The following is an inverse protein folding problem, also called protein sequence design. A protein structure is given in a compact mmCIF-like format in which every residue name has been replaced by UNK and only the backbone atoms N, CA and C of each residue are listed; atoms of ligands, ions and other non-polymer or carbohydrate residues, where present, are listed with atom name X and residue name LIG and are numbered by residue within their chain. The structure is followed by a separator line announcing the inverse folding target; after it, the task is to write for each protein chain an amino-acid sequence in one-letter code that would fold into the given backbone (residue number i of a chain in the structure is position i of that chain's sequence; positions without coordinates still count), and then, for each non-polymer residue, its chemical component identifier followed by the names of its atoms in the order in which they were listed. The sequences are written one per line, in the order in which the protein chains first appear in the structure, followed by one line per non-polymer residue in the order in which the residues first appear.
data_IF_829317161467
#
_entry.id   IF_829317161467
#
_cell.length_a   1.000
_cell.length_b   1.000
_cell.length_c   1.000
_cell.angle_alpha   90.00
_cell.angle_beta   90.00
_cell.angle_gamma   90.00
#
_symmetry.space_group_name_H-M   'P 1'
#
loop_
_entity.id
_entity.type
_entity.pdbx_description
1 polymer ?
#
# COMPACT_ATOMS: atom_id res chain seq x y z
N UNK A 1 -11.18 -7.36 1.07
CA UNK A 1 -10.38 -6.99 -0.04
C UNK A 1 -8.94 -6.63 0.36
N UNK A 2 -9.03 -5.44 1.09
CA UNK A 2 -7.35 -4.68 1.28
C UNK A 2 -6.69 -5.57 2.07
N UNK A 3 -7.05 -6.38 2.58
CA UNK A 3 -6.63 -7.48 4.05
C UNK A 3 -6.34 -8.91 2.87
N UNK A 4 -7.36 -9.31 2.06
CA UNK A 4 -6.91 -10.33 1.12
C UNK A 4 -5.56 -10.08 0.22
N UNK A 5 -5.66 -8.57 -0.18
CA UNK A 5 -4.71 -8.16 -1.02
C UNK A 5 -2.93 -7.90 -0.01
N UNK A 6 -3.30 -7.75 0.88
CA UNK A 6 -1.95 -7.60 1.83
C UNK A 6 -1.54 -9.59 1.73
N UNK A 7 -2.65 -10.39 2.19
CA UNK A 7 -2.01 -11.83 2.33
C UNK A 7 -1.59 -12.21 0.93
N UNK A 8 -1.92 -11.63 -0.11
CA UNK A 8 -1.42 -12.18 -1.19
C UNK A 8 0.04 -11.93 -2.09
N UNK A 9 0.27 -9.81 -1.52
CA UNK A 9 1.12 -10.00 -1.44
C UNK A 9 2.24 -10.31 -0.39
N UNK A 10 2.17 -10.87 0.36
CA UNK A 10 3.27 -11.53 1.20
C UNK A 10 3.30 -13.07 0.44
N UNK A 11 2.50 -13.37 0.37
CA UNK A 11 2.77 -14.69 -0.40
C UNK A 11 3.64 -14.33 -1.33
N UNK A 12 3.63 -13.56 -2.41
CA UNK A 12 4.35 -12.98 -3.72
C UNK A 12 5.43 -12.82 -2.87
N UNK A 13 6.03 -12.38 -1.45
CA UNK A 13 7.41 -11.72 -1.54
C UNK A 13 8.14 -12.98 -0.88
N UNK A 14 7.30 -13.94 -0.29
CA UNK A 14 7.92 -15.21 -0.10
C UNK A 14 8.37 -16.43 -1.08
N UNK A 15 8.00 -16.21 -2.15
CA UNK A 15 7.96 -16.69 -3.31
C UNK A 15 9.44 -15.98 -3.94
N UNK A 16 9.60 -15.28 -3.61
CA UNK A 16 11.04 -14.34 -4.08
C UNK A 16 10.54 -13.08 -5.31
N UNK A 17 9.01 -12.67 -5.12
CA UNK A 17 8.83 -11.45 -6.02
C UNK A 17 8.73 -10.43 -5.56
N UNK A 18 9.18 -9.19 -6.61
CA UNK A 18 9.02 -7.50 -5.64
C UNK A 18 8.23 -7.13 -6.15
N UNK A 19 7.49 -5.41 -5.48
CA UNK A 19 6.71 -4.77 -5.97
C UNK A 19 7.75 -3.93 -6.89
N UNK A 20 7.05 -3.61 -8.12
CA UNK A 20 7.19 -2.76 -9.16
C UNK A 20 6.34 -1.70 -8.72
N UNK A 21 6.44 -0.28 -8.69
CA UNK A 21 5.52 0.77 -9.10
C UNK A 21 6.05 1.56 -9.99
N UNK A 22 4.46 2.20 -10.48
CA UNK A 22 5.16 3.18 -10.83
C UNK A 22 3.57 4.20 -11.24
N UNK A 23 3.45 5.62 -11.80
CA UNK A 23 2.49 5.99 -12.01
C UNK A 23 3.18 7.40 -12.98
N UNK A 24 2.45 8.07 -13.39
CA UNK A 24 2.73 9.84 -14.43
C UNK A 24 2.19 11.14 -13.09
N UNK A 25 2.71 11.75 -13.74
CA UNK A 25 2.83 13.03 -13.26
C UNK A 25 3.05 13.38 -11.89
N UNK A 26 2.12 13.80 -11.13
CA UNK A 26 1.77 13.79 -9.51
C UNK A 26 2.13 12.41 -8.69
N UNK A 27 1.43 11.49 -9.70
CA UNK A 27 1.37 9.85 -9.01
C UNK A 27 2.60 9.16 -8.84
N UNK A 28 3.19 9.74 -9.73
CA UNK A 28 5.22 9.34 -9.86
C UNK A 28 5.54 9.47 -8.38
N UNK A 29 5.33 10.26 -7.39
CA UNK A 29 5.54 10.69 -6.27
C UNK A 29 5.43 9.54 -5.34
N UNK A 30 4.14 8.98 -5.41
CA UNK A 30 3.55 7.78 -4.52
C UNK A 30 4.45 6.59 -4.86
N UNK A 31 4.28 6.37 -6.56
CA UNK A 31 5.18 5.34 -6.93
C UNK A 31 6.67 4.93 -6.30
N UNK A 32 7.19 6.11 -6.15
CA UNK A 32 8.43 6.37 -4.69
C UNK A 32 8.62 6.36 -3.68
N UNK A 33 7.85 6.78 -3.30
CA UNK A 33 7.12 6.29 -1.78
C UNK A 33 7.12 5.45 -1.61
N UNK A 34 6.12 4.48 -1.96
CA UNK A 34 6.17 3.07 -1.30
C UNK A 34 7.45 2.26 -1.91
N UNK A 35 7.62 2.14 -2.66
CA UNK A 35 9.05 1.75 -3.15
C UNK A 35 10.19 1.83 -1.83
N UNK A 36 9.97 3.16 -1.43
CA UNK A 36 10.87 3.55 -0.40
C UNK A 36 10.30 2.24 1.20
N UNK A 37 8.98 2.85 1.43
CA UNK A 37 8.57 2.38 2.53
C UNK A 37 8.89 1.05 2.79
N UNK A 38 8.58 0.23 1.66
CA UNK A 38 9.47 -1.29 1.54
C UNK A 38 10.80 -1.85 1.26
N UNK A 39 11.34 -1.10 0.72
CA UNK A 39 12.83 -1.20 1.01
C UNK A 39 13.35 -0.66 2.54
N UNK A 40 13.06 0.35 2.81
CA UNK A 40 13.46 0.91 4.22
C UNK A 40 12.54 1.36 5.14
N UNK A 41 11.94 0.46 6.17
CA UNK A 41 11.06 -0.05 6.81
C UNK A 41 11.55 0.78 8.10
N UNK A 42 10.46 2.34 8.65
CA UNK A 42 10.78 3.04 9.67
C UNK A 42 10.99 2.37 10.86
N UNK A 43 9.88 1.32 11.06
CA UNK A 43 9.88 0.87 12.31
C UNK A 43 11.27 -0.27 12.51
N UNK A 44 11.90 -0.48 13.40
CA UNK A 44 12.53 -1.28 13.85
C UNK A 44 12.38 -3.10 14.23
N UNK A 45 12.97 -3.50 13.55
CA UNK A 45 12.78 -5.11 13.37
C UNK A 45 11.82 -5.77 12.35
N UNK A 46 11.40 -4.63 11.44
CA UNK A 46 10.82 -4.74 10.29
C UNK A 46 11.58 -5.29 9.15
N UNK A 47 11.42 -6.55 8.08
CA UNK A 47 12.09 -6.57 7.20
C UNK A 47 12.03 -5.83 6.09
N UNK A 48 13.07 -5.21 5.37
CA UNK A 48 13.13 -4.91 4.07
C UNK A 48 12.68 -5.80 2.85
N UNK A 49 11.59 -5.46 2.40
CA UNK A 49 10.61 -5.69 1.25
C UNK A 49 11.71 -5.73 -0.02
N UNK A 50 11.79 -6.18 -1.52
CA UNK A 50 12.00 -6.02 -2.78
C UNK A 50 10.86 -5.10 -3.22
N UNK A 51 11.30 -4.24 -3.62
CA UNK A 51 10.29 -2.69 -4.12
C UNK A 51 11.18 -1.78 -5.09
N UNK A 52 10.56 -1.77 -6.36
CA UNK A 52 11.36 -0.45 -6.97
C UNK A 52 10.64 0.53 -7.64
N UNK A 53 10.63 1.65 -7.52
CA UNK A 53 10.28 2.73 -8.76
C UNK A 53 10.36 2.67 -10.53
N UNK A 54 9.92 2.16 -11.29
CA UNK A 54 10.05 1.96 -12.82
C UNK A 54 9.92 3.50 -13.49
N UNK A 55 9.63 4.74 -12.64
CA UNK A 55 9.64 6.21 -12.96
C UNK A 55 9.09 6.28 -14.19
N UNK A 56 9.28 6.98 -14.93
CA UNK A 56 8.30 8.00 -16.00
C UNK A 56 8.70 7.53 -17.19
N UNK A 57 9.11 6.21 -17.27
CA UNK A 57 9.73 5.33 -18.71
C UNK A 57 9.18 4.21 -18.17
N UNK A 58 7.98 3.97 -17.21
CA UNK A 58 7.69 2.68 -16.73
C UNK A 58 6.98 1.49 -18.24
N UNK A 59 6.64 2.49 -19.22
CA UNK A 59 6.01 1.38 -20.20
C UNK A 59 7.12 0.17 -21.06
N UNK A 60 8.74 1.01 -20.89
CA UNK A 60 9.13 0.47 -21.82
C UNK A 60 10.38 -0.37 -20.35
N UNK A 61 9.89 0.08 -19.60
CA UNK A 61 11.07 -0.87 -18.13
C UNK A 61 10.26 -2.10 -17.71
N UNK A 62 9.38 -1.96 -17.64
CA UNK A 62 8.29 -3.35 -17.24
C UNK A 62 8.63 -4.25 -17.68
N UNK A 63 8.06 -4.36 -19.30
CA UNK A 63 8.35 -5.30 -19.90
C UNK A 63 9.90 -6.41 -19.78
N UNK A 64 10.86 -5.55 -20.09
CA UNK A 64 12.19 -6.06 -19.36
C UNK A 64 12.39 -6.66 -18.15
N UNK A 65 12.07 -5.92 -17.09
CA UNK A 65 12.02 -6.26 -15.47
C UNK A 65 11.54 -7.56 -15.00
N UNK A 66 10.13 -7.36 -15.27
CA UNK A 66 9.19 -7.94 -14.95
C UNK A 66 8.91 -9.54 -15.13
N UNK A 67 8.52 -10.19 -13.98
CA UNK A 67 8.49 -11.62 -13.63
C UNK A 67 7.24 -12.51 -12.83
N UNK A 68 6.74 -13.59 -13.45
CA UNK A 68 5.71 -13.64 -12.96
C UNK A 68 5.28 -13.84 -11.48
N UNK A 69 6.01 -13.72 -10.43
CA UNK A 69 5.61 -13.50 -9.08
C UNK A 69 5.88 -12.40 -8.75
N UNK A 70 5.99 -11.22 -9.35
CA UNK A 70 6.04 -10.23 -9.02
C UNK A 70 5.17 -9.25 -9.01
N UNK A 71 4.88 -8.47 -7.89
CA UNK A 71 3.45 -7.40 -8.11
C UNK A 71 3.91 -6.17 -8.27
N UNK A 72 2.17 -5.42 -9.48
CA UNK A 72 2.81 -4.67 -10.01
C UNK A 72 1.68 -3.03 -9.69
N UNK A 73 2.08 -2.35 -9.33
CA UNK A 73 1.06 -1.30 -8.53
C UNK A 73 1.53 -0.02 -9.29
N UNK A 74 -0.05 0.41 -10.07
CA UNK A 74 -0.06 1.54 -10.68
C UNK A 74 -0.56 2.89 -10.18
N UNK A 75 -0.38 3.73 -10.25
CA UNK A 75 -1.03 4.73 -9.62
C UNK A 75 -1.41 6.38 -10.18
N UNK A 76 -2.54 6.20 -10.72
CA UNK A 76 -3.07 7.48 -11.20
C UNK A 76 -4.26 8.04 -10.21
N UNK A 77 -4.10 9.30 -10.50
CA UNK A 77 -5.12 10.12 -9.25
C UNK A 77 -6.24 10.79 -9.97
N UNK A 78 -6.01 10.98 -11.13
CA UNK A 78 -7.68 12.08 -11.59
C UNK A 78 -8.68 11.10 -12.51
N UNK A 79 -8.69 9.79 -12.28
CA UNK A 79 -9.52 8.72 -12.91
C UNK A 79 -8.35 7.95 -13.70
N UNK A 80 -8.68 7.85 -15.03
CA UNK A 80 -7.67 6.98 -15.83
C UNK A 80 -6.58 7.18 -16.45
N UNK A 81 -5.46 6.46 -15.95
CA UNK A 81 -4.40 6.79 -16.74
C UNK A 81 -3.95 5.57 -17.95
N UNK A 82 -4.09 5.93 -19.30
CA UNK A 82 -3.97 5.18 -20.01
C UNK A 82 -2.53 4.23 -20.54
N UNK A 83 -1.67 4.82 -19.98
CA UNK A 83 -0.60 3.90 -20.20
C UNK A 83 -0.55 3.11 -18.49
N UNK A 84 -0.51 4.04 -17.25
CA UNK A 84 -0.88 2.86 -16.05
C UNK A 84 -1.83 1.49 -16.84
N UNK A 85 -3.26 1.71 -17.23
CA UNK A 85 -3.64 0.82 -17.80
C UNK A 85 -3.32 -0.05 -18.55
N UNK A 86 -2.07 0.20 -19.58
CA UNK A 86 -1.40 -0.24 -20.81
C UNK A 86 -0.76 -1.66 -19.41
N UNK A 87 -0.01 -0.73 -19.03
CA UNK A 87 1.49 -1.22 -18.25
C UNK A 87 0.46 -2.52 -17.21
N UNK A 88 -0.22 -2.27 -16.63
CA UNK A 88 -1.39 -2.64 -15.41
C UNK A 88 -1.65 -4.27 -16.44
N UNK A 89 -2.60 -3.89 -17.24
CA UNK A 89 -2.80 -5.25 -18.03
C UNK A 89 -1.62 -6.13 -19.03
N UNK A 90 -0.83 -5.30 -19.06
CA UNK A 90 0.54 -6.10 -19.64
C UNK A 90 1.18 -7.23 -18.72
N UNK A 91 0.65 -6.54 -17.77
CA UNK A 91 1.51 -7.26 -16.07
C UNK A 91 0.80 -8.66 -15.86
N UNK A 92 -0.57 -8.39 -15.94
CA UNK A 92 -1.51 -9.36 -15.20
C UNK A 92 -1.16 -10.61 -16.35
N UNK A 93 -1.63 -10.31 -17.75
CA UNK A 93 -1.36 -11.03 -19.01
C UNK A 93 0.28 -12.18 -19.01
N UNK A 94 1.11 -11.45 -17.67
CA UNK A 94 1.82 -12.42 -17.57
C UNK A 94 2.01 -13.05 -16.41
N UNK A 95 1.01 -13.38 -15.76
CA UNK A 95 0.89 -13.69 -14.23
C UNK A 95 1.15 -13.00 -12.93
N UNK A 96 1.39 -11.50 -13.27
CA UNK A 96 2.29 -10.90 -11.76
C UNK A 96 0.75 -10.31 -11.43
N UNK A 97 0.81 -10.38 -9.86
CA UNK A 97 -0.04 -9.65 -9.46
C UNK A 97 0.00 -8.15 -9.41
N UNK A 98 -2.00 -7.56 -9.66
CA UNK A 98 -1.52 -6.26 -10.63
C UNK A 98 -2.61 -5.24 -8.75
N UNK A 99 -2.43 -4.05 -8.98
CA UNK A 99 -3.10 -3.17 -8.03
C UNK A 99 -3.41 -1.87 -8.85
N UNK A 100 -4.36 -2.07 -8.80
CA UNK A 100 -4.65 -0.03 -9.64
C UNK A 100 -5.42 0.47 -8.61
N UNK A 101 -4.17 1.70 -8.06
CA UNK A 101 -4.61 3.00 -7.27
C UNK A 101 -5.70 3.61 -8.25
N UNK A 102 -6.87 3.81 -8.43
CA UNK A 102 -7.72 4.56 -9.43
C UNK A 102 -7.41 3.60 -10.58
N UNK A 103 -8.62 3.53 -11.29
CA UNK A 103 -8.53 2.51 -12.74
C UNK A 103 -9.34 1.23 -13.09
N UNK A 104 -9.29 0.66 -13.97
CA UNK A 104 -10.62 0.13 -13.91
C UNK A 104 -9.34 -1.43 -14.02
N UNK A 105 -7.77 -1.15 -14.45
CA UNK A 105 -7.08 -2.62 -15.49
C UNK A 105 -6.38 -3.11 -13.64
N UNK A 106 -6.58 -4.24 -12.99
CA UNK A 106 -5.83 -4.27 -12.03
C UNK A 106 -6.63 -5.72 -11.13
N UNK A 107 -5.85 -5.98 -10.81
CA UNK A 107 -6.59 -7.78 -9.66
C UNK A 107 -7.50 -7.13 -8.74
N UNK A 108 -6.43 -6.35 -7.68
CA UNK A 108 -6.97 -5.38 -6.42
C UNK A 108 -7.11 -4.08 -7.31
N UNK A 109 -8.40 -3.35 -7.31
CA UNK A 109 -8.80 -2.05 -7.48
C UNK A 109 -9.19 -1.30 -6.34
N UNK A 110 -8.72 -0.23 -6.24
CA UNK A 110 -8.99 0.74 -5.34
C UNK A 110 -9.64 2.26 -5.67
N UNK A 111 -10.93 2.16 -5.51
CA UNK A 111 -11.32 3.45 -6.21
C UNK A 111 -11.37 4.35 -5.19
N UNK A 112 -10.94 5.67 -5.96
CA UNK A 112 -10.86 7.08 -4.80
C UNK A 112 -12.50 7.54 -5.19
N UNK A 113 -13.07 8.16 -4.25
CA UNK A 113 -14.02 9.04 -4.37
C UNK A 113 -14.11 10.59 -5.46
N UNK A 114 -14.67 10.62 -6.36
CA UNK A 114 -14.80 11.50 -7.07
C UNK A 114 -14.69 13.10 -5.80
N UNK A 115 -13.43 13.35 -5.57
CA UNK A 115 -12.52 14.18 -4.91
C UNK A 115 -11.52 15.15 -5.24
N UNK A 116 -10.82 16.31 -4.55
CA UNK A 116 -9.77 16.96 -4.80
C UNK A 116 -8.80 16.17 -4.65
N UNK A 117 -7.76 16.44 -5.40
CA UNK A 117 -6.61 15.23 -5.87
C UNK A 117 -5.78 15.39 -4.84
N UNK A 118 -5.33 16.01 -3.73
CA UNK A 118 -4.81 16.31 -3.00
C UNK A 118 -5.21 15.60 -1.54
N UNK A 119 -7.01 15.51 -1.67
CA UNK A 119 -7.33 14.55 -0.68
C UNK A 119 -6.89 12.92 -1.31
N UNK A 120 -7.22 12.87 -2.57
CA UNK A 120 -6.95 11.75 -3.46
C UNK A 120 -5.57 11.11 -3.24
N UNK A 121 -4.54 12.13 -3.36
CA UNK A 121 -3.34 11.84 -2.87
C UNK A 121 -3.15 10.84 -1.14
N UNK A 122 -3.38 11.76 -0.16
CA UNK A 122 -3.44 11.62 1.49
C UNK A 122 -4.18 9.84 1.08
N UNK A 123 -5.47 10.02 1.03
CA UNK A 123 -6.06 8.62 0.76
C UNK A 123 -5.44 7.43 0.35
N UNK A 124 -4.09 7.61 -0.77
CA UNK A 124 -3.95 6.78 -1.14
C UNK A 124 -2.46 6.74 -0.56
N UNK A 125 -1.44 7.36 -0.09
CA UNK A 125 -0.52 7.38 1.38
C UNK A 125 -0.89 6.78 2.68
N UNK A 126 -2.19 6.78 2.91
CA UNK A 126 -2.96 6.22 4.02
C UNK A 126 -3.01 4.74 3.41
N UNK A 127 -3.41 3.97 2.19
CA UNK A 127 -3.79 2.99 1.90
C UNK A 127 -2.58 2.35 1.20
N UNK A 128 -1.41 2.98 1.44
CA UNK A 128 0.03 2.06 0.84
C UNK A 128 0.54 1.94 2.41
N UNK A 129 0.67 2.60 3.17
CA UNK A 129 1.12 2.69 4.76
C UNK A 129 0.45 1.34 5.35
N UNK A 130 -0.85 1.55 5.44
CA UNK A 130 -1.81 0.35 5.86
C UNK A 130 -1.36 -0.90 5.44
N UNK A 131 -1.08 -0.81 3.88
CA UNK A 131 -0.96 -2.20 3.29
C UNK A 131 0.69 -3.09 3.51
N UNK A 132 1.53 -1.63 3.62
CA UNK A 132 2.58 -1.86 3.68
C UNK A 132 2.99 -2.84 5.22
N UNK A 133 1.72 -1.67 6.38
CA UNK A 133 2.08 -2.77 7.67
C UNK A 133 1.63 -3.89 7.98
N UNK A 134 0.36 -4.09 7.23
CA UNK A 134 -0.61 -5.47 7.25
C UNK A 134 0.37 -6.30 6.20
N UNK A 135 1.22 -6.10 5.37
CA UNK A 135 1.59 -6.80 4.85
C UNK A 135 3.28 -8.02 6.11
N UNK A 136 3.42 -7.08 6.34
CA UNK A 136 4.70 -6.96 7.59
C UNK A 136 3.77 -8.14 8.81
N UNK A 137 2.73 -7.59 8.89
CA UNK A 137 1.98 -8.85 10.04
C UNK A 137 2.11 -9.95 9.96
N UNK A 138 1.45 -10.03 8.36
CA UNK A 138 1.49 -11.51 7.86
C UNK A 138 2.64 -12.32 7.49
N UNK A 139 3.52 -11.66 7.21
CA UNK A 139 5.16 -12.37 7.46
C UNK A 139 5.77 -12.39 9.00
N UNK A 140 5.23 -11.75 10.17
CA UNK A 140 5.70 -12.20 11.78
C UNK A 140 4.86 -13.70 12.23
N UNK A 141 3.49 -13.19 11.58
CA UNK A 141 2.52 -14.33 11.92
C UNK A 141 2.74 -15.67 11.38
N UNK A 142 3.78 -15.60 10.60
CA UNK A 142 4.22 -16.98 9.64
C UNK A 142 5.37 -17.42 10.00
N UNK A 143 6.18 -16.19 10.41
CA UNK A 143 7.60 -16.64 9.97
C UNK A 143 8.14 -17.12 12.12
N UNK A 144 7.31 -16.34 13.00
CA UNK A 144 7.17 -16.43 14.79
C UNK A 144 6.61 -17.55 15.18
N UNK A 145 5.73 -18.10 14.01
CA UNK A 145 4.42 -19.32 15.08
C UNK A 145 3.70 -19.47 15.91
N UNK A 146 3.44 -17.76 16.69
CA UNK A 146 2.64 -17.55 17.42
C UNK A 146 2.94 -16.54 18.03
N UNK A 147 4.11 -15.24 17.95
CA UNK A 147 5.04 -14.21 18.29
C UNK A 147 4.79 -13.19 17.04
N UNK A 148 4.11 -12.10 17.72
CA UNK A 148 3.89 -11.05 16.53
C UNK A 148 4.93 -9.72 17.43
N UNK A 149 5.67 -10.38 18.12
CA UNK A 149 6.85 -10.07 18.52
C UNK A 149 6.23 -8.09 18.93
N UNK A 150 7.20 -6.52 18.40
CA UNK A 150 6.40 -5.65 18.90
C UNK A 150 5.50 -5.11 18.06
N UNK A 151 5.19 -5.62 16.89
CA UNK A 151 3.84 -5.42 16.35
C UNK A 151 2.66 -6.06 17.32
N UNK A 152 2.67 -7.10 18.35
CA UNK A 152 1.91 -7.60 18.88
C UNK A 152 1.38 -5.88 20.06
N UNK A 153 1.79 -5.40 19.94
CA UNK A 153 1.19 -3.86 20.34
C UNK A 153 0.03 -2.95 19.66
N UNK A 154 0.28 -3.57 18.22
CA UNK A 154 -0.65 -2.66 17.36
C UNK A 154 -1.68 -3.79 17.20
N UNK A 155 -1.37 -5.20 17.39
CA UNK A 155 -2.27 -6.46 17.16
C UNK A 155 -2.67 -7.32 17.86
N UNK A 156 -2.78 -7.01 18.67
CA UNK A 156 -2.66 -7.85 20.22
C UNK A 156 -3.29 -9.18 19.98
N UNK A 157 -4.60 -9.18 19.36
CA UNK A 157 -5.38 -10.51 18.95
C UNK A 157 -4.57 -11.78 18.09
N UNK A 158 -3.48 -11.12 17.33
CA UNK A 158 -3.02 -12.31 16.63
C UNK A 158 -1.77 -13.02 17.38
N UNK A 159 -1.92 -12.69 18.48
CA UNK A 159 -0.32 -13.21 19.46
C UNK A 159 -0.64 -14.79 19.69
N UNK A 160 -1.99 -15.62 19.93
CA UNK A 160 -1.69 -16.53 21.01
C UNK A 160 -1.93 -18.04 20.59
N UNK A 161 -2.67 -17.90 19.21
CA UNK A 161 -3.53 -19.42 18.70
C UNK A 161 -3.18 -19.58 16.63
N UNK A 162 -2.98 -21.02 16.81
CA UNK A 162 -2.66 -21.09 15.54
C UNK A 162 -4.61 -21.02 14.87
N UNK A 163 -4.36 -20.03 14.36
CA UNK A 163 -5.91 -19.55 13.55
C UNK A 163 -6.09 -19.80 12.12
N UNK A 164 -6.98 -20.11 11.69
CA UNK A 164 -7.99 -20.61 10.09
C UNK A 164 -7.36 -18.74 9.27
N UNK A 165 -6.71 -18.78 8.50
CA UNK A 165 -6.52 -17.98 7.41
C UNK A 165 -7.81 -16.86 7.57
N UNK A 166 -8.60 -18.00 7.36
CA UNK A 166 -10.12 -16.53 7.28
C UNK A 166 -10.20 -15.71 8.53
N UNK A 167 -10.22 -16.52 9.86
CA UNK A 167 -10.30 -15.78 11.11
C UNK A 167 -8.95 -14.61 11.01
N UNK A 168 -8.29 -14.58 10.67
CA UNK A 168 -6.29 -13.52 10.34
C UNK A 168 -6.91 -12.73 9.86
N UNK A 169 -7.54 -12.82 8.35
CA UNK A 169 -7.72 -12.33 7.54
C UNK A 169 -9.14 -11.06 8.17
N UNK A 170 -10.46 -11.92 8.71
CA UNK A 170 -11.53 -10.96 9.24
C UNK A 170 -10.25 -10.00 10.77
N UNK A 171 -9.96 -10.34 11.33
CA UNK A 171 -9.40 -9.63 12.89
C UNK A 171 -8.18 -8.26 12.03
N UNK A 172 -7.45 -8.59 11.12
CA UNK A 172 -6.18 -7.78 10.73
C UNK A 172 -7.61 -6.83 9.96
N UNK A 173 -8.52 -7.09 8.93
CA UNK A 173 -9.54 -6.42 8.40
C UNK A 173 -10.29 -4.85 9.70
N UNK A 174 -10.26 -5.47 10.76
CA UNK A 174 -10.96 -5.42 12.22
C UNK A 174 -10.11 -4.17 12.28
N UNK A 175 -8.93 -4.25 12.77
CA UNK A 175 -7.62 -3.47 13.23
C UNK A 175 -7.39 -2.40 12.34
N UNK A 176 -7.70 -2.93 11.18
CA UNK A 176 -7.47 -1.99 9.74
C UNK A 176 -8.59 -0.58 9.75
N UNK A 177 -9.55 -0.85 10.38
CA UNK A 177 -10.77 -0.40 10.38
C UNK A 177 -10.72 0.74 11.80
N UNK A 178 -10.30 -0.03 13.01
CA UNK A 178 -10.22 1.16 14.34
C UNK A 178 -8.77 1.42 13.90
N UNK A 179 -7.73 1.58 13.37
CA UNK A 179 -6.85 2.47 13.12
C UNK A 179 -6.96 3.86 11.97
N UNK A 180 -7.83 3.25 10.98
CA UNK A 180 -8.21 4.57 9.77
C UNK A 180 -9.16 5.62 10.55
N UNK A 181 -9.93 5.07 11.53
CA UNK A 181 -10.88 5.83 12.69
C UNK A 181 -10.61 6.42 13.67
N UNK A 182 -9.05 5.94 14.03
CA UNK A 182 -8.13 6.63 14.97
C UNK A 182 -7.32 7.74 14.50
N UNK A 183 -6.82 7.72 12.93
CA UNK A 183 -5.96 8.37 12.16
C UNK A 183 -7.26 9.58 12.01
N UNK A 184 -7.91 9.55 11.33
CA UNK A 184 -9.15 10.45 10.82
C UNK A 184 -9.66 11.49 12.28
N UNK A 185 -9.55 10.68 13.35
CA UNK A 185 -9.74 11.71 14.93
C UNK A 185 -8.52 12.65 14.75
N UNK A 186 -7.34 11.95 14.72
CA UNK A 186 -6.24 13.11 14.95
C UNK A 186 -6.26 14.08 13.78
N UNK A 187 -6.38 14.05 13.13
CA UNK A 187 -6.61 14.56 11.64
C UNK A 187 -7.62 16.17 11.55
N UNK A 188 -8.79 15.30 12.10
CA UNK A 188 -9.65 15.98 12.38
C UNK A 188 -9.49 17.09 13.59
N UNK A 189 -8.93 16.56 14.76
CA UNK A 189 -8.37 17.46 16.24
C UNK A 189 -7.83 18.43 15.47
N UNK A 190 -6.42 17.96 14.61
CA UNK A 190 -5.45 18.73 14.38
C UNK A 190 -5.84 20.16 13.49
N UNK A 191 -6.96 19.82 12.72
CA UNK A 191 -7.51 20.45 11.77
C UNK A 191 -8.22 21.57 12.39
N UNK A 192 -8.97 21.34 13.56
CA UNK A 192 -9.66 22.14 14.35
C UNK A 192 -8.73 23.31 15.15
N UNK A 193 -7.56 22.95 16.09
CA UNK A 193 -6.80 23.30 16.64
C UNK A 193 -5.20 24.21 16.19
N UNK A 194 -5.14 23.79 14.66
CA UNK A 194 -3.85 24.62 13.75
C UNK A 194 -4.46 25.06 12.41
N UNK A 195 -5.50 24.94 12.16
CA UNK A 195 -5.99 25.76 10.71
C UNK A 195 -5.44 27.44 11.14
N UNK A 196 -5.51 27.87 12.26
CA UNK A 196 -5.60 29.07 11.84
C UNK A 196 -3.82 29.56 11.58
N UNK A 197 -3.21 28.94 12.32
CA UNK A 197 -1.48 28.89 12.18
C UNK A 197 -1.20 28.17 10.65
N UNK A 198 -1.76 27.01 10.17
CA UNK A 198 -1.06 27.07 8.63
C UNK A 198 -1.86 28.06 7.78
N UNK A 199 -2.97 28.95 8.38
CA UNK A 199 -3.37 29.38 7.02
C UNK A 199 -2.48 30.67 7.03
N UNK A 200 -1.94 31.13 8.60
CA UNK A 200 -0.51 32.20 8.19
C UNK A 200 0.12 31.85 7.47
N UNK A 201 1.00 30.68 7.43
CA UNK A 201 2.39 30.50 7.11
C UNK A 201 2.04 30.15 5.49
N UNK A 202 0.74 29.94 5.06
CA UNK A 202 0.48 29.38 3.83
C UNK A 202 0.15 30.68 3.11
N UNK A 203 -0.23 31.67 4.12
CA UNK A 203 -0.04 33.12 3.52
C UNK A 203 1.12 34.19 3.25
N UNK A 204 2.18 33.31 3.59
CA UNK A 204 3.21 34.11 4.03
C UNK A 204 4.19 33.70 3.05
N UNK A 205 4.16 32.97 2.18
CA UNK A 205 4.43 32.11 0.50
C UNK A 205 4.08 32.43 -0.20
#
# INVERSE_FOLDING_TARGET
RLAEACHEMSRRFLAGGRLLAFGNGSAATDAQHVSVEFVHPVIVGKRALPALDLGPEFEERLPVVLEPEDMVMGFAFLGRDAAVERALGFARERGALTFALSGDEGEHRFEMPDADPFVCQEVFEHLYHVLWETVHVYFEHREQGHDVGASSFLYPMLGRERQRLEGVVEEVQGSMIQKLEEVNGMRAATAETEAGAMAEIAAAI
#
